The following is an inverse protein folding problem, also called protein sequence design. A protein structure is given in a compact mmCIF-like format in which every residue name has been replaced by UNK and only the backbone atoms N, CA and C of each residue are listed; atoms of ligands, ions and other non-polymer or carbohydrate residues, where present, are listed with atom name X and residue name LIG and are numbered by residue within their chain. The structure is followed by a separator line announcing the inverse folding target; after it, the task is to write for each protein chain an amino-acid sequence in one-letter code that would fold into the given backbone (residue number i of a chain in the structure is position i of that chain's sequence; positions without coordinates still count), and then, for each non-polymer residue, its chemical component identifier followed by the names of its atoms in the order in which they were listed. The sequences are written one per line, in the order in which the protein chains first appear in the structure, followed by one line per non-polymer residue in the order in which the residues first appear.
data_IF_448831696669
#
_entry.id   IF_448831696669
#
_cell.length_a   1.000
_cell.length_b   1.000
_cell.length_c   1.000
_cell.angle_alpha   90.00
_cell.angle_beta   90.00
_cell.angle_gamma   90.00
#
_symmetry.space_group_name_H-M   'P 1'
#
loop_
_entity.id
_entity.type
_entity.pdbx_description
1 polymer ?
#
# COMPACT_ATOMS: atom_id res chain seq x y z
N UNK A 1 9.28 20.58 -12.12
CA UNK A 1 9.79 19.56 -12.55
C UNK A 1 9.92 18.59 -11.31
N UNK A 2 9.90 18.93 -9.95
CA UNK A 2 10.49 18.37 -8.50
C UNK A 2 8.65 17.16 -8.30
N UNK A 3 7.02 18.83 -8.66
CA UNK A 3 5.97 18.14 -8.69
C UNK A 3 5.86 17.02 -9.35
N UNK A 4 6.18 16.74 -10.50
CA UNK A 4 5.77 15.71 -11.30
C UNK A 4 7.05 14.15 -10.88
N UNK A 5 7.66 14.43 -10.21
CA UNK A 5 8.25 13.11 -9.75
C UNK A 5 7.76 12.78 -8.46
N UNK A 6 7.35 13.43 -7.56
CA UNK A 6 6.42 13.13 -6.55
C UNK A 6 5.05 12.48 -6.77
N UNK A 7 4.28 13.18 -7.47
CA UNK A 7 3.57 12.08 -8.03
C UNK A 7 3.91 10.63 -8.90
N UNK A 8 4.78 11.10 -9.55
CA UNK A 8 5.38 9.41 -9.80
C UNK A 8 6.10 8.53 -8.80
N UNK A 9 6.26 8.80 -8.04
CA UNK A 9 6.89 8.02 -6.99
C UNK A 9 5.76 7.66 -6.09
N UNK A 10 4.37 8.51 -5.81
CA UNK A 10 3.61 7.99 -4.80
C UNK A 10 2.58 6.92 -5.59
N UNK A 11 2.20 7.15 -7.07
CA UNK A 11 1.74 6.27 -8.31
C UNK A 11 2.27 5.09 -8.49
N UNK A 12 3.71 5.47 -8.81
CA UNK A 12 4.47 3.83 -8.20
C UNK A 12 4.60 3.18 -7.39
N UNK A 13 4.48 3.78 -5.72
CA UNK A 13 4.24 2.97 -4.68
C UNK A 13 2.96 2.78 -4.29
N UNK A 14 1.59 3.51 -4.76
CA UNK A 14 0.31 2.78 -5.02
C UNK A 14 0.41 1.53 -5.30
N UNK A 15 0.96 1.56 -6.55
CA UNK A 15 0.77 0.34 -7.70
C UNK A 15 1.59 -0.82 -6.97
N UNK A 16 2.81 -0.76 -6.29
CA UNK A 16 3.00 -1.77 -5.65
C UNK A 16 2.31 -1.78 -4.28
N UNK A 17 1.49 -1.03 -3.45
CA UNK A 17 0.51 -1.48 -2.25
C UNK A 17 -0.54 -2.64 -2.51
N UNK A 18 -1.23 -1.84 -3.94
CA UNK A 18 -2.11 -2.62 -4.84
C UNK A 18 -1.78 -4.18 -5.07
N UNK A 19 -0.77 -4.53 -5.62
CA UNK A 19 -0.29 -5.21 -5.88
C UNK A 19 -0.29 -6.39 -4.72
N UNK A 20 0.32 -5.75 -4.02
CA UNK A 20 0.81 -6.58 -2.47
C UNK A 20 -0.94 -7.06 -1.71
N UNK A 21 -1.50 -6.19 -2.22
CA UNK A 21 -2.94 -6.47 -1.01
C UNK A 21 -3.98 -7.40 -2.30
N UNK A 22 -3.39 -7.59 -3.47
CA UNK A 22 -4.36 -8.56 -4.23
C UNK A 22 -3.78 -9.80 -3.91
N UNK A 23 -1.74 -9.59 -3.77
CA UNK A 23 -1.07 -11.12 -3.62
C UNK A 23 -1.56 -11.26 -1.78
N UNK A 24 -2.16 -10.70 -1.43
CA UNK A 24 -2.72 -11.30 0.29
C UNK A 24 -4.01 -12.11 -0.38
N UNK A 25 -4.73 -11.60 -0.80
CA UNK A 25 -6.09 -12.51 -0.89
C UNK A 25 -5.69 -13.93 -1.79
N UNK A 26 -4.66 -14.10 -2.74
CA UNK A 26 -3.98 -15.39 -2.92
C UNK A 26 -3.24 -16.26 -1.94
N UNK A 27 -3.86 -17.98 -2.01
CA UNK A 27 -3.15 -18.50 -0.88
C UNK A 27 -1.36 -18.53 -1.64
N UNK A 28 -0.38 -18.20 -1.09
CA UNK A 28 1.02 -17.77 -1.07
C UNK A 28 1.81 -18.73 -0.22
N UNK A 29 1.39 -20.17 -0.55
CA UNK A 29 2.30 -20.44 0.69
C UNK A 29 4.08 -21.13 -0.05
N UNK A 30 3.99 -21.34 -1.11
CA UNK A 30 5.26 -21.62 -1.61
C UNK A 30 6.02 -21.31 -2.85
N UNK A 31 6.98 -21.28 -3.03
CA UNK A 31 7.94 -20.86 -4.56
C UNK A 31 7.46 -18.94 -4.52
N UNK A 32 8.24 -18.74 -5.96
CA UNK A 32 8.85 -17.40 -6.46
C UNK A 32 7.80 -16.30 -6.30
N UNK A 33 5.87 -16.68 -5.90
CA UNK A 33 5.14 -15.73 -5.12
C UNK A 33 5.14 -15.61 -3.67
N UNK A 34 5.77 -16.17 -2.51
CA UNK A 34 6.07 -16.29 -1.42
C UNK A 34 7.17 -15.43 -1.47
N UNK A 35 8.16 -15.43 -2.08
CA UNK A 35 9.52 -14.64 -2.30
C UNK A 35 8.72 -13.44 -2.61
N UNK A 36 8.07 -13.21 -3.75
CA UNK A 36 7.20 -11.75 -4.10
C UNK A 36 6.77 -11.13 -2.80
N UNK A 37 6.03 -12.10 -2.34
CA UNK A 37 5.11 -11.33 -1.31
C UNK A 37 5.52 -10.81 0.15
N UNK A 38 6.88 -11.62 0.35
CA UNK A 38 7.88 -11.38 1.44
C UNK A 38 8.33 -10.16 1.57
N UNK A 39 9.11 -9.87 0.14
CA UNK A 39 9.25 -8.60 -0.22
C UNK A 39 8.50 -7.34 -0.29
N UNK A 40 7.34 -7.75 -0.85
CA UNK A 40 6.09 -6.80 -0.63
C UNK A 40 6.11 -6.20 0.72
N UNK A 41 5.80 -7.57 1.33
CA UNK A 41 5.23 -7.32 2.89
C UNK A 41 5.94 -6.44 3.33
N UNK A 42 7.30 -6.58 3.58
CA UNK A 42 8.86 -5.77 3.71
C UNK A 42 8.37 -4.20 3.57
N UNK A 43 8.39 -3.87 2.08
CA UNK A 43 7.71 -2.64 1.92
C UNK A 43 6.40 -1.86 2.45
N UNK A 44 5.54 -2.59 2.17
CA UNK A 44 4.19 -2.00 2.17
C UNK A 44 3.55 -2.48 3.89
N UNK A 45 4.08 -3.15 4.27
CA UNK A 45 3.49 -3.45 6.17
C UNK A 45 3.67 -2.13 6.92
N UNK A 46 5.42 -1.40 6.81
CA UNK A 46 5.51 -0.29 7.50
C UNK A 46 4.61 0.68 7.69
N UNK A 47 3.61 1.33 6.23
CA UNK A 47 2.83 1.86 6.17
C UNK A 47 1.53 1.40 6.58
N UNK A 48 0.87 0.52 6.13
CA UNK A 48 -0.06 -0.22 6.42
C UNK A 48 -0.73 -0.38 7.61
N UNK A 49 0.82 -0.65 8.27
CA UNK A 49 0.63 -1.11 10.40
C UNK A 49 0.39 0.71 10.93
N UNK A 50 0.29 1.73 9.87
CA UNK A 50 -0.10 2.86 10.82
C UNK A 50 -1.60 2.78 10.73
N UNK A 51 -2.22 2.82 9.70
CA UNK A 51 -3.42 2.01 9.70
C UNK A 51 -4.38 1.03 9.96
N UNK A 52 -3.26 0.09 10.39
CA UNK A 52 -3.85 -1.27 10.62
C UNK A 52 -4.10 -0.92 12.51
N UNK A 53 -3.70 0.46 12.98
CA UNK A 53 -3.48 -0.08 14.61
C UNK A 53 -5.35 0.78 15.04
N UNK A 54 -5.50 1.79 13.17
CA UNK A 54 -6.85 2.55 13.77
C UNK A 54 -7.87 1.52 13.50
N UNK A 55 -7.92 0.68 12.50
CA UNK A 55 -9.22 -0.08 12.04
C UNK A 55 -8.63 -1.52 12.24
N UNK A 56 -9.23 -1.55 13.38
CA UNK A 56 -9.21 -3.23 13.80
C UNK A 56 -9.87 -3.93 12.17
N UNK A 57 -9.34 -5.27 12.07
CA UNK A 57 -9.32 -6.21 10.81
C UNK A 57 -11.00 -6.71 11.31
N UNK A 58 -12.14 -6.17 10.16
CA UNK A 58 -13.50 -6.39 10.05
C UNK A 58 -13.39 -7.84 9.67
N UNK A 59 -13.54 -8.89 10.44
CA UNK A 59 -13.69 -10.33 10.03
C UNK A 59 -12.54 -11.25 9.58
N UNK A 60 -11.46 -10.82 10.16
CA UNK A 60 -10.10 -11.58 9.88
C UNK A 60 -9.46 -11.81 8.72
N UNK A 61 -10.44 -11.71 7.70
CA UNK A 61 -9.49 -12.32 6.17
C UNK A 61 -9.64 -10.79 5.10
N UNK A 62 -10.61 -9.83 5.64
CA UNK A 62 -10.99 -8.93 4.41
C UNK A 62 -10.67 -7.00 5.15
N UNK A 63 -9.71 -7.20 4.45
CA UNK A 63 -8.36 -6.02 5.27
C UNK A 63 -9.01 -4.76 4.68
N UNK A 64 -9.92 -3.57 4.77
CA UNK A 64 -10.25 -2.70 3.86
C UNK A 64 -8.57 -1.47 4.44
N UNK A 65 -8.21 -1.56 5.28
CA UNK A 65 -6.86 -0.93 5.12
C UNK A 65 -6.12 -0.58 4.44
N UNK A 66 -6.21 -1.28 3.31
CA UNK A 66 -5.62 -1.07 1.99
C UNK A 66 -6.05 0.22 0.98
N UNK A 67 -7.57 0.26 1.11
CA UNK A 67 -7.92 0.92 0.36
C UNK A 67 -7.86 2.55 0.88
N UNK A 68 -7.74 2.63 2.51
CA UNK A 68 -8.15 3.76 2.96
C UNK A 68 -6.18 4.47 2.96
N UNK A 69 -5.27 3.21 3.02
CA UNK A 69 -3.82 3.77 2.75
C UNK A 69 -3.56 4.37 1.71
N UNK A 70 -4.33 3.73 0.39
CA UNK A 70 -4.40 3.91 -0.98
C UNK A 70 -4.61 5.87 -1.27
N UNK A 71 -5.87 5.89 -0.05
CA UNK A 71 -6.37 7.25 -0.77
C UNK A 71 -6.27 7.85 0.15
N UNK A 72 -5.31 7.55 0.92
CA UNK A 72 -4.38 8.87 2.11
C UNK A 72 -3.28 9.18 1.35
N UNK A 73 -2.39 7.94 0.76
CA UNK A 73 -0.86 8.29 -0.44
C UNK A 73 -1.45 8.99 -1.06
N UNK A 74 -2.25 9.30 -2.11
CA UNK A 74 -2.87 9.89 -3.06
C UNK A 74 -3.03 11.14 -3.38
N UNK A 75 -4.13 11.65 -1.88
CA UNK A 75 -4.49 12.81 -1.36
C UNK A 75 -3.50 13.69 -0.96
N UNK A 76 -2.57 12.91 0.04
CA UNK A 76 -1.44 13.31 0.89
C UNK A 76 0.06 13.71 -0.56
N UNK A 77 -0.06 13.15 -1.20
CA UNK A 77 0.77 13.71 -2.21
C UNK A 77 0.43 14.97 -2.91
N UNK A 78 -1.01 14.74 -3.88
CA UNK A 78 -1.73 15.80 -4.55
C UNK A 78 -1.72 17.05 -3.56
N UNK A 79 -2.05 16.95 -2.08
CA UNK A 79 -1.89 17.69 -1.61
C UNK A 79 -0.91 19.12 -1.15
N UNK A 80 0.70 17.79 -1.26
CA UNK A 80 1.40 18.19 -0.64
C UNK A 80 2.22 18.90 -2.07
N UNK A 81 1.85 18.58 -3.08
CA UNK A 81 1.99 19.43 -4.56
C UNK A 81 1.14 20.51 -4.41
N UNK A 82 0.25 20.73 -3.92
CA UNK A 82 -0.38 21.99 -4.01
C UNK A 82 0.32 22.87 -2.84
N UNK A 83 0.58 22.81 -1.98
CA UNK A 83 1.61 23.59 -1.20
C UNK A 83 2.35 24.12 -1.63
N UNK A 84 3.69 23.20 -2.46
CA UNK A 84 4.85 23.14 -3.06
C UNK A 84 4.81 24.12 -4.27
#
# INVERSE_FOLDING_TARGET
MLSRLIISLADAYSMIIFVYVLLSWVPTDRGLLADINRVLSRLCDPYLNLFKKLIPPIGGMVDITPIIALLVLQFGAQLLVRLL
#
